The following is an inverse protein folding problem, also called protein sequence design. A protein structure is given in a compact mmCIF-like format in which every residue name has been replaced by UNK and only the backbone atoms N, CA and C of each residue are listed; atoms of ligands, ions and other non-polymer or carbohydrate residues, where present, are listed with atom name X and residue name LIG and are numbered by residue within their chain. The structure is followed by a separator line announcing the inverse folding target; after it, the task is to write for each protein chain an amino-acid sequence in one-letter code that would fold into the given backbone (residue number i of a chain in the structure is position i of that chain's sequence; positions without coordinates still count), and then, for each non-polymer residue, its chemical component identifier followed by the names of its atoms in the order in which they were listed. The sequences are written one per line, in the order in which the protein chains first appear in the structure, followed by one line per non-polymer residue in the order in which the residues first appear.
data_IF_253206233377
#
_entry.id   IF_253206233377
#
_cell.length_a   1.000
_cell.length_b   1.000
_cell.length_c   1.000
_cell.angle_alpha   90.00
_cell.angle_beta   90.00
_cell.angle_gamma   90.00
#
_symmetry.space_group_name_H-M   'P 1'
#
loop_
_entity.id
_entity.type
_entity.pdbx_description
1 polymer ?
#
# COMPACT_ATOMS: atom_id res chain seq x y z
N UNK A 1 -12.27 21.46 11.05
CA UNK A 1 -11.08 21.93 11.66
C UNK A 1 -10.29 21.00 12.67
N UNK A 2 -10.45 20.85 13.96
CA UNK A 2 -9.87 20.06 14.48
C UNK A 2 -9.37 19.05 13.90
N UNK A 3 -10.18 18.01 12.99
CA UNK A 3 -9.70 16.67 12.40
C UNK A 3 -8.35 16.72 11.38
N UNK A 4 -8.86 17.91 11.08
CA UNK A 4 -7.32 18.15 10.15
C UNK A 4 -6.01 18.50 10.67
N UNK A 5 -6.62 19.54 11.61
CA UNK A 5 -5.19 19.67 12.65
C UNK A 5 -4.51 18.29 12.90
N UNK A 6 -5.38 17.09 13.38
CA UNK A 6 -4.89 16.64 14.73
C UNK A 6 -4.24 15.34 13.54
N UNK A 7 -5.00 15.12 12.35
CA UNK A 7 -4.15 14.41 11.11
C UNK A 7 -2.78 15.29 10.85
N UNK A 8 -3.06 16.07 10.79
CA UNK A 8 -1.45 17.10 10.58
C UNK A 8 -0.65 16.85 11.45
N UNK A 9 -0.84 16.68 12.92
CA UNK A 9 -0.27 16.81 13.92
C UNK A 9 0.72 15.20 14.19
N UNK A 10 -0.48 14.40 13.91
CA UNK A 10 -0.19 12.39 13.77
C UNK A 10 0.53 12.73 12.54
N UNK A 11 0.69 13.63 11.55
CA UNK A 11 1.28 13.04 10.11
C UNK A 11 0.44 12.08 9.48
N UNK A 12 -0.47 11.81 8.84
CA UNK A 12 -1.22 11.11 8.62
C UNK A 12 -2.08 12.21 7.52
N UNK A 13 -1.49 11.75 6.20
CA UNK A 13 -1.84 12.38 4.80
C UNK A 13 -3.54 12.77 4.98
N UNK A 14 -4.23 14.01 4.44
CA UNK A 14 -5.59 13.98 4.17
C UNK A 14 -5.70 14.09 3.24
N UNK A 15 -7.01 13.71 2.77
CA UNK A 15 -7.67 13.82 1.33
C UNK A 15 -8.99 14.35 1.74
N UNK A 16 -9.22 15.39 1.08
CA UNK A 16 -10.45 16.13 1.09
C UNK A 16 -11.50 16.66 0.27
N UNK A 17 -12.73 16.29 0.20
CA UNK A 17 -13.03 17.63 -1.25
C UNK A 17 -13.65 19.19 -0.42
N UNK A 18 -12.88 20.00 -1.59
CA UNK A 18 -13.14 21.45 -0.79
C UNK A 18 -13.72 22.40 -1.54
N UNK A 19 -14.41 23.31 -0.83
CA UNK A 19 -15.12 24.35 -1.46
C UNK A 19 -14.85 25.43 -1.14
N UNK A 20 -15.39 26.90 -1.91
CA UNK A 20 -14.54 27.57 -1.78
C UNK A 20 -13.82 28.91 -0.54
N UNK A 21 -14.63 28.23 0.54
CA UNK A 21 -14.22 28.72 1.62
C UNK A 21 -13.40 28.21 2.47
N UNK A 22 -12.79 26.59 1.80
CA UNK A 22 -11.80 26.38 2.38
C UNK A 22 -10.40 26.39 1.71
N UNK A 23 -9.31 26.23 2.92
CA UNK A 23 -7.81 26.02 2.81
C UNK A 23 -7.36 25.03 2.46
N UNK A 24 -6.89 25.02 1.42
CA UNK A 24 -6.34 23.60 0.64
C UNK A 24 -5.23 23.71 0.99
N UNK A 25 -4.43 24.36 1.78
CA UNK A 25 -2.84 24.14 1.94
C UNK A 25 -2.79 23.40 3.43
N UNK A 26 -3.93 23.03 4.29
CA UNK A 26 -3.87 22.45 5.43
C UNK A 26 -4.22 20.68 4.73
N UNK A 27 -4.71 20.23 3.38
CA UNK A 27 -4.86 19.22 3.20
C UNK A 27 -3.68 18.75 1.75
N UNK A 28 -3.47 17.28 1.94
CA UNK A 28 -2.48 16.95 1.25
C UNK A 28 -2.89 16.65 -0.50
N UNK A 29 -3.89 16.35 -0.44
CA UNK A 29 -4.89 16.00 -1.47
C UNK A 29 -6.07 16.52 -1.86
N UNK A 30 -6.12 17.99 -1.53
CA UNK A 30 -7.35 18.57 -2.45
C UNK A 30 -7.67 18.47 -3.52
N UNK A 31 -9.53 17.64 -3.17
CA UNK A 31 -10.18 17.43 -4.69
C UNK A 31 -11.22 18.83 -4.61
N UNK A 32 -10.87 19.41 -5.62
CA UNK A 32 -12.30 20.71 -5.50
C UNK A 32 -13.39 20.70 -5.89
N UNK A 33 -14.54 20.52 -5.25
CA UNK A 33 -16.00 20.06 -5.43
C UNK A 33 -16.50 21.36 -4.60
N UNK A 34 -18.08 20.35 -4.12
CA UNK A 34 -19.25 21.23 -3.51
C UNK A 34 -19.63 19.95 -2.46
N UNK A 35 -19.18 20.68 -0.73
CA UNK A 35 -19.21 19.58 0.20
C UNK A 35 -20.76 20.17 0.71
N UNK A 36 -21.52 21.47 0.21
CA UNK A 36 -22.95 21.84 0.56
C UNK A 36 -24.07 20.49 0.32
N UNK A 37 -23.68 20.70 -0.78
CA UNK A 37 -24.67 19.65 -1.91
C UNK A 37 -24.87 17.96 -1.36
N UNK A 38 -25.76 17.84 -0.53
CA UNK A 38 -25.88 15.90 -0.91
C UNK A 38 -25.35 14.78 -1.35
N UNK A 39 -26.09 15.43 -2.91
CA UNK A 39 -25.61 14.80 -4.03
C UNK A 39 -24.07 14.66 -4.20
N UNK A 40 -23.55 15.94 -4.00
CA UNK A 40 -22.29 16.40 -4.21
C UNK A 40 -21.21 14.96 -3.33
N UNK A 41 -21.81 14.72 -2.07
CA UNK A 41 -21.43 13.94 -0.83
C UNK A 41 -21.22 12.60 -0.99
N UNK A 42 -22.55 12.20 -1.64
CA UNK A 42 -23.18 11.20 -1.80
C UNK A 42 -22.09 10.52 -3.03
N UNK A 43 -21.85 11.08 -4.11
CA UNK A 43 -20.92 10.79 -5.16
C UNK A 43 -19.70 10.40 -4.59
N UNK A 44 -18.89 11.53 -3.69
CA UNK A 44 -17.37 11.15 -3.06
C UNK A 44 -17.75 10.30 -2.20
N UNK A 45 -18.92 9.89 -1.74
CA UNK A 45 -19.12 8.87 -0.57
C UNK A 45 -18.77 6.97 -1.89
N UNK A 46 -19.56 7.07 -2.39
CA UNK A 46 -19.45 6.17 -3.34
C UNK A 46 -18.63 5.98 -4.04
N UNK A 47 -17.58 6.51 -4.62
CA UNK A 47 -16.58 6.62 -5.38
C UNK A 47 -15.03 6.38 -4.52
N UNK A 48 -15.47 6.61 -3.53
CA UNK A 48 -14.44 6.68 -2.28
C UNK A 48 -14.76 4.84 -1.63
N UNK A 49 -15.87 4.56 -1.50
CA UNK A 49 -16.11 3.16 -1.40
C UNK A 49 -15.33 2.08 -2.17
N UNK A 50 -16.27 2.59 -3.43
CA UNK A 50 -15.64 1.67 -4.71
C UNK A 50 -14.37 1.71 -5.15
N UNK A 51 -13.46 2.73 -5.17
CA UNK A 51 -11.98 2.69 -4.81
C UNK A 51 -11.19 1.92 -4.25
N UNK A 52 -11.78 1.77 -2.60
CA UNK A 52 -11.45 1.08 -1.60
C UNK A 52 -11.34 -0.62 -1.89
N UNK A 53 -12.51 -0.45 -2.18
CA UNK A 53 -12.59 -2.20 -2.64
C UNK A 53 -12.00 -2.88 -3.53
N UNK A 54 -11.75 -1.71 -4.76
CA UNK A 54 -10.87 -2.25 -5.85
C UNK A 54 -9.48 -2.43 -5.07
N UNK A 55 -9.18 -1.23 -4.52
CA UNK A 55 -7.66 -1.79 -3.75
C UNK A 55 -7.13 -2.84 -3.15
N UNK A 56 -8.62 -3.38 -2.30
CA UNK A 56 -8.43 -4.44 -1.33
C UNK A 56 -8.22 -5.55 -2.08
N UNK A 57 -9.06 -5.97 -3.28
CA UNK A 57 -9.24 -6.97 -4.26
C UNK A 57 -7.65 -7.06 -5.31
N UNK A 58 -7.39 -6.09 -4.96
CA UNK A 58 -5.98 -6.43 -6.09
C UNK A 58 -4.74 -6.69 -4.96
N UNK A 59 -5.28 -6.58 -4.37
CA UNK A 59 -4.25 -6.20 -3.01
C UNK A 59 -4.12 -8.26 -2.42
N UNK A 60 -5.36 -8.72 -2.45
CA UNK A 60 -6.12 -9.69 -1.71
C UNK A 60 -4.94 -10.49 -3.12
N UNK A 61 -5.52 -10.48 -4.08
CA UNK A 61 -4.72 -11.35 -5.56
C UNK A 61 -3.21 -10.90 -5.58
N UNK A 62 -2.69 -9.51 -5.13
CA UNK A 62 -1.31 -9.60 -5.00
C UNK A 62 -0.65 -10.33 -4.42
N UNK A 63 -1.37 -10.69 -2.91
CA UNK A 63 -0.70 -11.04 -1.74
C UNK A 63 -1.41 -12.62 -2.00
N UNK A 64 -1.97 -13.57 -2.77
CA UNK A 64 -2.07 -14.19 -3.17
C UNK A 64 -0.97 -15.14 -4.18
N UNK A 65 -0.52 -14.23 -5.23
CA UNK A 65 0.45 -14.35 -6.41
C UNK A 65 1.29 -14.46 -5.65
N UNK A 66 2.31 -13.66 -4.71
CA UNK A 66 3.23 -13.85 -3.76
C UNK A 66 3.04 -15.12 -2.65
N UNK A 67 1.78 -15.84 -2.53
CA UNK A 67 2.22 -16.49 -1.18
C UNK A 67 2.35 -17.84 -2.26
N UNK A 68 1.90 -17.67 -3.27
CA UNK A 68 1.57 -18.93 -4.79
C UNK A 68 3.12 -19.26 -5.17
N UNK A 69 4.15 -18.38 -5.45
CA UNK A 69 5.13 -17.91 -5.71
C UNK A 69 6.40 -18.52 -4.32
N UNK A 70 5.89 -18.36 -3.72
CA UNK A 70 6.84 -19.18 -2.19
C UNK A 70 6.22 -20.58 -2.34
N UNK A 71 5.55 -20.79 -2.74
CA UNK A 71 5.07 -22.02 -2.71
C UNK A 71 5.11 -23.08 -3.97
N UNK A 72 5.93 -22.73 -4.86
CA UNK A 72 6.02 -22.98 -6.23
C UNK A 72 7.52 -23.45 -6.28
N UNK A 73 8.51 -23.30 -5.46
CA UNK A 73 9.56 -23.83 -5.03
C UNK A 73 9.98 -25.07 -4.37
N UNK A 74 10.00 -25.97 -5.13
CA UNK A 74 9.90 -27.26 -4.96
C UNK A 74 11.09 -27.99 -3.95
N UNK A 75 10.81 -28.64 -3.00
CA UNK A 75 11.73 -28.54 -2.54
C UNK A 75 12.87 -29.87 -2.82
N UNK A 76 13.27 -30.03 -4.17
CA UNK A 76 13.98 -30.55 -4.88
C UNK A 76 15.10 -29.38 -5.25
N UNK A 77 14.76 -28.31 -6.15
CA UNK A 77 14.93 -27.24 -6.22
C UNK A 77 15.96 -26.82 -5.03
N UNK A 78 15.01 -26.41 -3.79
CA UNK A 78 15.64 -25.73 -2.56
C UNK A 78 17.04 -26.72 -2.08
N UNK A 79 16.69 -27.93 -2.39
CA UNK A 79 18.03 -28.53 -2.14
C UNK A 79 19.31 -29.11 -3.41
N UNK A 80 18.85 -28.98 -4.24
CA UNK A 80 19.60 -28.79 -5.24
C UNK A 80 20.79 -26.83 -5.02
N UNK A 81 20.02 -26.14 -5.24
CA UNK A 81 20.69 -24.50 -4.74
C UNK A 81 21.39 -24.53 -3.36
N UNK A 82 21.14 -25.58 -2.28
CA UNK A 82 21.39 -25.96 -1.29
C UNK A 82 23.21 -26.37 -1.19
N UNK A 83 23.08 -27.40 -1.82
CA UNK A 83 24.09 -28.48 -2.17
C UNK A 83 25.35 -27.45 -3.28
N UNK A 84 24.75 -26.54 -3.90
CA UNK A 84 25.65 -26.02 -4.62
C UNK A 84 26.17 -24.97 -3.76
N UNK A 85 25.57 -24.61 -3.19
CA UNK A 85 25.87 -23.42 -1.56
C UNK A 85 26.80 -23.43 -1.09
N UNK A 86 26.61 -25.55 -0.75
CA UNK A 86 28.15 -25.80 0.12
C UNK A 86 29.13 -26.49 -0.58
N UNK A 87 28.88 -26.53 -1.67
CA UNK A 87 30.14 -26.89 -2.75
C UNK A 87 31.11 -26.12 -3.42
N UNK A 88 30.71 -24.34 -3.37
CA UNK A 88 31.13 -23.44 -3.19
C UNK A 88 32.10 -23.18 -2.26
N UNK A 89 31.92 -23.48 -1.34
CA UNK A 89 32.88 -22.67 -0.08
C UNK A 89 33.62 -23.43 0.66
N UNK A 90 34.45 -24.63 -0.57
CA UNK A 90 35.70 -25.03 -0.24
C UNK A 90 36.73 -24.16 -1.15
N UNK A 91 37.16 -23.22 -0.44
CA UNK A 91 38.37 -22.75 -0.32
C UNK A 91 38.80 -21.86 0.76
N UNK A 92 39.49 -22.33 2.17
CA UNK A 92 40.17 -21.52 2.75
C UNK A 92 40.45 -22.06 4.01
N UNK A 93 40.61 -23.37 4.39
CA UNK A 93 41.43 -23.78 5.21
C UNK A 93 43.17 -22.96 4.94
N UNK A 94 43.58 -22.56 5.22
CA UNK A 94 45.20 -21.80 5.26
C UNK A 94 45.33 -22.05 6.85
N UNK A 95 45.81 -23.38 7.41
CA UNK A 95 46.73 -23.01 8.57
C UNK A 95 47.66 -22.59 8.09
N UNK A 96 48.28 -21.40 8.83
CA UNK A 96 49.43 -21.37 9.40
C UNK A 96 49.79 -19.93 10.14
#
# INVERSE_FOLDING_TARGET
KIAVQEANRLRIPVVAPLDTNCDPDLVAYPIPGNDDAIRSVQLFCQEMAEAINEGKALREQDGEALANEEKEITDEEKKEVLDEAMSEEDFGEEQE
#
